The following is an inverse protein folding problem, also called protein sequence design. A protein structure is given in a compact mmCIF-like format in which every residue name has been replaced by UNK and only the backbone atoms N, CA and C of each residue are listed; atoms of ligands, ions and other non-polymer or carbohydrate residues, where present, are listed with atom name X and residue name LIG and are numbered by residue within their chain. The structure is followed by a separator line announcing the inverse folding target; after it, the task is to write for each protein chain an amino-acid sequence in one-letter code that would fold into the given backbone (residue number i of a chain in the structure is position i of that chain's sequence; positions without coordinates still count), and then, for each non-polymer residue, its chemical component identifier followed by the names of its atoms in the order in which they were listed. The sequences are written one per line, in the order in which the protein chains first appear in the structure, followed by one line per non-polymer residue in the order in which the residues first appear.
data_IF_530578390696
#
_entry.id   IF_530578390696
#
_cell.length_a   1.000
_cell.length_b   1.000
_cell.length_c   1.000
_cell.angle_alpha   90.00
_cell.angle_beta   90.00
_cell.angle_gamma   90.00
#
_symmetry.space_group_name_H-M   'P 1'
#
loop_
_entity.id
_entity.type
_entity.pdbx_description
1 polymer ?
#
# COMPACT_ATOMS: atom_id res chain seq x y z
N UNK A 1 22.50 30.04 -13.07
CA UNK A 1 21.80 29.48 -13.98
C UNK A 1 21.61 27.98 -13.29
N UNK A 2 20.21 27.54 -13.14
CA UNK A 2 19.50 27.10 -11.94
C UNK A 2 20.01 24.86 -11.80
N UNK A 3 20.47 24.78 -10.89
CA UNK A 3 20.86 23.23 -10.38
C UNK A 3 19.24 22.38 -9.72
N UNK A 4 18.77 21.85 -10.49
CA UNK A 4 17.69 21.05 -10.42
C UNK A 4 17.89 19.77 -9.84
N UNK A 5 17.43 20.46 -8.23
CA UNK A 5 17.35 19.23 -7.41
C UNK A 5 16.30 18.27 -7.24
N UNK A 6 16.41 17.40 -7.94
CA UNK A 6 15.67 16.23 -7.80
C UNK A 6 15.86 15.11 -6.33
N UNK A 7 15.18 14.97 -6.08
CA UNK A 7 15.19 14.24 -4.81
C UNK A 7 15.02 12.39 -4.91
N UNK A 8 16.03 11.71 -4.90
CA UNK A 8 16.50 10.06 -5.14
C UNK A 8 17.44 9.61 -5.89
N UNK A 9 17.15 8.21 -5.93
CA UNK A 9 18.32 7.45 -7.11
C UNK A 9 17.08 7.66 -8.70
N UNK A 10 16.13 8.17 -8.46
CA UNK A 10 15.36 8.12 -10.37
C UNK A 10 16.11 8.92 -10.94
N UNK A 11 16.62 8.60 -11.68
CA UNK A 11 16.93 9.60 -13.32
C UNK A 11 15.56 9.45 -14.17
N UNK A 12 15.39 10.49 -14.75
CA UNK A 12 14.25 10.01 -16.12
C UNK A 12 15.31 9.30 -17.29
N UNK A 13 14.58 8.52 -18.02
CA UNK A 13 14.97 7.55 -18.44
C UNK A 13 15.11 8.04 -20.01
N UNK A 14 16.18 8.11 -20.45
CA UNK A 14 15.98 8.52 -21.95
C UNK A 14 14.70 7.51 -22.61
N UNK A 15 14.26 7.87 -23.78
CA UNK A 15 13.65 6.90 -24.45
C UNK A 15 14.48 6.41 -25.33
N UNK A 16 13.83 4.77 -25.18
CA UNK A 16 15.01 3.69 -25.82
C UNK A 16 14.97 3.80 -27.11
N UNK A 17 14.05 4.92 -28.11
CA UNK A 17 14.05 4.96 -29.60
C UNK A 17 13.10 5.61 -29.81
N UNK A 18 12.47 6.24 -31.06
CA UNK A 18 11.44 7.31 -31.33
C UNK A 18 10.77 6.07 -31.23
N UNK A 19 9.44 6.74 -30.64
CA UNK A 19 7.96 6.68 -30.57
C UNK A 19 7.21 6.98 -31.89
N UNK A 20 6.15 6.36 -32.56
CA UNK A 20 5.20 6.76 -33.36
C UNK A 20 4.73 8.04 -33.36
N UNK A 21 4.59 8.32 -32.08
CA UNK A 21 3.98 10.12 -31.75
C UNK A 21 4.94 10.93 -32.39
N UNK A 22 6.09 10.51 -32.31
CA UNK A 22 7.26 11.78 -33.18
C UNK A 22 7.44 11.67 -34.69
N UNK A 23 6.90 11.04 -35.46
CA UNK A 23 6.68 10.71 -36.86
C UNK A 23 5.47 10.93 -37.37
N UNK A 24 4.18 11.14 -36.41
CA UNK A 24 3.05 11.60 -36.87
C UNK A 24 3.03 12.99 -37.09
N UNK A 25 2.84 14.19 -37.84
CA UNK A 25 2.37 15.33 -38.61
C UNK A 25 2.32 15.95 -37.16
N UNK A 26 2.97 17.01 -37.11
CA UNK A 26 2.66 18.06 -35.57
C UNK A 26 1.63 17.88 -35.16
N UNK A 27 1.44 17.17 -33.95
CA UNK A 27 0.07 17.38 -33.12
C UNK A 27 -0.51 18.45 -33.61
N UNK A 28 -1.84 18.40 -33.56
CA UNK A 28 -3.08 19.16 -33.76
C UNK A 28 -2.33 20.59 -33.37
N UNK A 29 -2.25 21.51 -34.23
CA UNK A 29 -1.55 22.85 -34.09
C UNK A 29 -2.52 23.73 -33.41
N UNK A 30 -3.65 22.70 -32.78
CA UNK A 30 -4.72 23.49 -31.75
C UNK A 30 -5.13 22.56 -31.17
N UNK A 31 -5.56 22.68 -29.77
CA UNK A 31 -6.13 21.62 -28.83
C UNK A 31 -7.46 21.39 -29.49
N UNK A 32 -7.60 20.18 -30.01
CA UNK A 32 -9.25 20.01 -30.11
C UNK A 32 -9.63 19.56 -28.73
N UNK A 33 -10.95 19.97 -29.00
CA UNK A 33 -12.27 20.00 -27.62
C UNK A 33 -12.44 18.85 -27.42
N UNK A 34 -12.67 18.51 -26.15
CA UNK A 34 -12.63 17.41 -25.90
C UNK A 34 -14.09 16.95 -25.21
N UNK A 35 -14.35 15.08 -25.55
CA UNK A 35 -16.06 14.94 -25.88
C UNK A 35 -16.21 14.67 -24.25
N UNK A 36 -15.80 15.28 -23.23
CA UNK A 36 -16.03 15.34 -21.98
C UNK A 36 -15.83 16.51 -21.04
N UNK A 37 -16.66 16.52 -19.74
CA UNK A 37 -16.71 17.99 -19.31
C UNK A 37 -17.59 19.00 -20.43
N UNK A 38 -18.21 20.08 -19.39
CA UNK A 38 -19.24 21.19 -19.53
C UNK A 38 -18.24 22.40 -20.41
N UNK A 39 -17.38 22.62 -20.04
CA UNK A 39 -16.25 23.85 -20.60
C UNK A 39 -15.18 23.26 -21.74
N UNK A 40 -15.19 23.98 -22.76
CA UNK A 40 -14.34 23.63 -23.86
C UNK A 40 -14.59 22.09 -24.52
N UNK A 41 -15.87 21.78 -24.57
CA UNK A 41 -16.41 20.27 -24.65
C UNK A 41 -16.87 20.57 -26.64
N UNK A 42 -16.59 19.71 -27.43
CA UNK A 42 -17.05 20.38 -28.88
C UNK A 42 -18.66 19.95 -29.38
N UNK A 43 -19.35 21.09 -29.69
CA UNK A 43 -20.62 21.41 -29.87
C UNK A 43 -21.13 20.41 -30.53
N UNK A 44 -20.81 19.30 -31.66
CA UNK A 44 -21.00 18.65 -32.88
C UNK A 44 -21.15 17.42 -32.08
N UNK A 45 -20.55 17.04 -31.07
CA UNK A 45 -20.96 16.15 -30.35
C UNK A 45 -21.48 15.66 -28.98
N UNK A 46 -22.12 14.77 -28.57
CA UNK A 46 -23.07 14.67 -28.14
C UNK A 46 -22.15 14.34 -26.21
N UNK A 47 -22.27 15.25 -25.33
CA UNK A 47 -22.09 15.76 -24.78
C UNK A 47 -21.80 14.43 -23.52
N UNK A 48 -21.03 13.65 -22.86
CA UNK A 48 -21.04 12.36 -21.74
C UNK A 48 -21.06 13.25 -20.47
N UNK A 49 -21.21 12.38 -19.65
CA UNK A 49 -21.18 13.13 -18.20
C UNK A 49 -20.27 13.33 -17.53
N UNK A 50 -19.66 14.59 -16.71
CA UNK A 50 -18.27 14.70 -15.94
C UNK A 50 -18.65 14.95 -14.44
N UNK A 51 -18.11 13.58 -13.93
CA UNK A 51 -18.42 13.73 -12.26
C UNK A 51 -17.24 14.31 -11.76
N UNK A 52 -17.40 15.39 -11.05
CA UNK A 52 -16.20 15.51 -10.06
C UNK A 52 -16.22 14.71 -8.60
N UNK A 53 -14.82 14.26 -8.41
CA UNK A 53 -15.15 14.26 -6.76
C UNK A 53 -14.88 15.49 -6.06
N UNK A 54 -15.73 15.81 -4.71
CA UNK A 54 -15.82 16.05 -4.09
C UNK A 54 -14.78 17.46 -3.72
N UNK A 55 -14.56 18.20 -3.08
CA UNK A 55 -13.19 18.80 -2.46
C UNK A 55 -13.26 18.19 -0.99
N UNK A 56 -12.38 17.30 -0.97
CA UNK A 56 -12.15 16.85 0.84
C UNK A 56 -12.49 18.35 1.77
N UNK A 57 -12.72 18.23 2.85
CA UNK A 57 -13.05 18.72 3.55
C UNK A 57 -12.25 18.42 4.89
N UNK A 58 -11.60 19.72 5.39
CA UNK A 58 -10.39 19.49 5.94
C UNK A 58 -10.66 18.24 6.75
N UNK A 59 -9.19 17.66 7.07
CA UNK A 59 -9.55 15.99 8.32
C UNK A 59 -8.64 16.98 9.35
N UNK A 60 -10.01 16.94 10.16
CA UNK A 60 -9.44 17.86 11.58
C UNK A 60 -9.14 16.65 12.44
N UNK A 61 -8.40 15.87 12.11
CA UNK A 61 -7.91 14.43 12.69
C UNK A 61 -6.66 14.21 12.03
N UNK A 62 -5.60 13.85 12.96
CA UNK A 62 -4.37 13.94 12.54
C UNK A 62 -4.60 12.06 13.23
N UNK A 63 -5.06 11.62 12.73
CA UNK A 63 -5.04 9.92 13.14
C UNK A 63 -3.99 9.39 11.77
N UNK A 64 -2.89 9.78 12.34
CA UNK A 64 -1.76 9.29 11.73
C UNK A 64 -0.73 8.59 13.00
N UNK A 65 -1.82 7.31 12.78
CA UNK A 65 -0.16 6.12 12.39
C UNK A 65 -0.37 5.25 11.95
N UNK A 66 0.27 4.67 10.99
CA UNK A 66 -0.66 2.94 10.14
C UNK A 66 0.26 1.89 11.60
N UNK A 67 -0.59 2.62 12.75
CA UNK A 67 -0.42 1.34 13.80
C UNK A 67 -1.80 1.02 14.34
N UNK A 68 -1.55 -0.45 14.52
CA UNK A 68 -2.26 -0.76 15.27
C UNK A 68 -3.08 -0.11 16.73
N UNK A 69 -3.88 1.09 16.65
CA UNK A 69 -4.48 1.64 18.21
C UNK A 69 -4.55 0.70 19.43
N UNK A 70 -4.06 -0.76 19.61
CA UNK A 70 -3.67 -1.24 20.62
C UNK A 70 -2.30 -2.08 20.29
N UNK A 71 -1.45 -2.62 21.49
CA UNK A 71 -0.61 -3.19 21.45
C UNK A 71 -0.72 -4.76 20.89
N UNK A 72 -0.44 -4.90 19.52
CA UNK A 72 -0.44 -6.99 18.82
C UNK A 72 0.80 -7.49 19.63
N UNK A 73 0.23 -8.78 20.12
CA UNK A 73 1.24 -9.61 20.88
C UNK A 73 2.07 -9.60 19.82
N UNK A 74 3.84 -9.89 19.81
CA UNK A 74 4.92 -10.40 18.94
C UNK A 74 4.29 -11.58 18.16
N UNK A 75 3.60 -12.32 19.34
CA UNK A 75 3.28 -13.58 18.62
C UNK A 75 2.51 -13.74 17.17
N UNK A 76 1.73 -12.90 17.10
CA UNK A 76 0.60 -12.41 15.92
C UNK A 76 1.23 -11.96 14.69
N UNK A 77 0.78 -13.04 13.52
CA UNK A 77 0.72 -12.62 11.91
C UNK A 77 0.16 -12.67 11.32
N UNK A 78 0.19 -11.60 9.63
CA UNK A 78 -1.07 -11.73 9.21
C UNK A 78 -1.95 -13.43 8.92
N UNK A 79 -1.21 -13.79 8.98
CA UNK A 79 -1.48 -15.72 8.84
C UNK A 79 -2.21 -15.87 9.95
N UNK A 80 -1.71 -15.30 11.41
CA UNK A 80 -2.38 -16.10 12.39
C UNK A 80 -1.16 -16.10 13.77
N UNK A 81 -1.18 -16.54 14.46
CA UNK A 81 0.00 -16.74 15.72
C UNK A 81 0.69 -17.47 15.24
N UNK A 82 1.79 -17.18 15.56
CA UNK A 82 3.07 -18.05 15.00
C UNK A 82 3.21 -19.30 15.39
N UNK A 83 4.04 -20.00 14.27
CA UNK A 83 3.99 -21.21 14.31
C UNK A 83 5.18 -22.16 15.52
N UNK A 84 5.66 -21.37 15.94
CA UNK A 84 6.80 -21.94 16.37
C UNK A 84 6.44 -22.58 17.52
N UNK A 85 6.71 -23.72 17.44
CA UNK A 85 6.40 -24.73 18.48
C UNK A 85 6.60 -24.23 20.22
N UNK A 86 5.58 -24.38 20.66
CA UNK A 86 4.96 -23.84 22.77
C UNK A 86 5.59 -24.88 23.44
N UNK A 87 6.89 -25.15 23.96
CA UNK A 87 7.11 -25.92 24.91
C UNK A 87 6.80 -25.95 26.72
N UNK A 88 6.23 -26.73 26.87
CA UNK A 88 5.55 -26.55 28.60
C UNK A 88 6.78 -27.49 29.16
N UNK A 89 7.64 -27.53 30.09
CA UNK A 89 8.28 -28.66 31.00
C UNK A 89 7.45 -28.53 31.79
N UNK A 90 6.87 -29.91 32.12
CA UNK A 90 5.87 -30.76 33.41
C UNK A 90 6.51 -30.78 33.63
N UNK A 91 5.84 -30.83 35.12
CA UNK A 91 6.61 -30.78 36.46
C UNK A 91 7.17 -32.53 37.01
N UNK A 92 8.38 -32.56 37.18
CA UNK A 92 8.59 -33.89 37.94
C UNK A 92 7.40 -34.70 38.36
N UNK A 93 7.24 -36.18 38.17
CA UNK A 93 6.53 -36.71 38.56
C UNK A 93 6.70 -37.18 40.05
N UNK A 94 5.75 -37.17 41.16
CA UNK A 94 6.06 -37.29 42.58
C UNK A 94 7.15 -38.99 42.51
N UNK A 95 8.23 -38.65 43.21
CA UNK A 95 8.59 -40.23 43.43
C UNK A 95 7.91 -40.77 44.23
N UNK A 96 7.42 -42.27 43.53
CA UNK A 96 6.62 -43.63 44.04
C UNK A 96 7.47 -44.07 45.07
N UNK A 97 7.01 -43.91 46.22
CA UNK A 97 7.59 -44.17 47.64
C UNK A 97 7.84 -45.71 47.87
N UNK A 98 9.19 -46.37 47.61
CA UNK A 98 9.66 -47.85 47.38
C UNK A 98 8.41 -48.53 48.80
N UNK A 99 8.11 -49.94 48.23
CA UNK A 99 7.34 -50.19 49.01
C UNK A 99 8.54 -50.75 50.15
N UNK A 100 8.44 -50.05 51.69
CA UNK A 100 8.87 -50.96 53.02
C UNK A 100 8.26 -52.15 53.09
N UNK A 101 8.79 -52.86 52.55
CA UNK A 101 9.00 -54.55 53.32
C UNK A 101 9.75 -54.65 54.75
N UNK A 102 9.23 -55.62 55.53
CA UNK A 102 10.06 -55.34 57.08
C UNK A 102 10.40 -56.58 56.56
N UNK A 103 12.29 -56.66 56.62
CA UNK A 103 12.68 -57.39 56.20
C UNK A 103 12.69 -58.71 57.16
N UNK A 104 12.91 -59.95 56.86
CA UNK A 104 12.56 -61.48 57.72
C UNK A 104 13.43 -60.92 59.44
#
# INVERSE_FOLDING_TARGET
MATASYVGDWRPHRPRGPIGAHFKSPGPKYMLPGSTGFTIHDARKYRNPAFSFGTRHATFTNDCSPGPGYLVPANITKRGTDGTPKYSLYGRHKETTAFKNPGP
#
